data_IF_051961205496
#
_entry.id   IF_051961205496
#
_cell.length_a   1.000
_cell.length_b   1.000
_cell.length_c   1.000
_cell.angle_alpha   90.00
_cell.angle_beta   90.00
_cell.angle_gamma   90.00
#
_symmetry.space_group_name_H-M   'P 1'
#
loop_
_entity.id
_entity.type
_entity.pdbx_description
1 polymer ?
#
# COMPACT_ATOMS: atom_id res chain seq x y z
N UNK A 1 -2.48 12.68 -8.55
CA UNK A 1 -1.87 11.48 -9.79
C UNK A 1 -0.78 11.13 -8.93
N UNK A 2 -0.61 9.99 -8.24
CA UNK A 2 0.03 9.11 -7.55
C UNK A 2 0.90 8.05 -8.10
N UNK A 3 1.06 8.48 -9.75
CA UNK A 3 2.38 7.69 -10.50
C UNK A 3 3.75 7.92 -10.02
N UNK A 4 4.01 8.58 -9.25
CA UNK A 4 5.89 8.85 -8.64
C UNK A 4 5.62 7.98 -7.63
N UNK A 5 6.45 6.57 -7.29
CA UNK A 5 7.06 6.15 -6.69
C UNK A 5 7.17 6.99 -5.12
N UNK A 6 7.67 8.37 -5.38
CA UNK A 6 8.03 8.55 -3.98
C UNK A 6 6.68 9.24 -3.67
N UNK A 7 5.76 9.90 -4.58
CA UNK A 7 4.39 10.76 -4.30
C UNK A 7 3.78 9.75 -3.05
N UNK A 8 3.74 8.26 -3.45
CA UNK A 8 3.23 7.55 -2.07
C UNK A 8 3.93 7.03 -1.00
N UNK A 9 5.14 7.67 -0.94
CA UNK A 9 5.92 7.72 0.33
C UNK A 9 5.87 9.03 1.16
N UNK A 10 5.41 10.01 0.58
CA UNK A 10 5.70 11.16 0.91
C UNK A 10 4.24 11.36 1.73
N UNK A 11 3.09 10.70 1.13
CA UNK A 11 1.91 10.60 1.83
C UNK A 11 1.52 9.98 3.19
N UNK A 12 2.34 8.46 2.61
CA UNK A 12 2.36 8.00 4.14
C UNK A 12 2.87 8.17 5.38
N UNK A 13 4.20 8.88 4.82
CA UNK A 13 5.15 9.66 5.73
C UNK A 13 4.44 10.97 6.89
N UNK A 14 3.54 11.89 5.82
CA UNK A 14 2.55 12.98 5.99
C UNK A 14 1.53 12.92 6.93
N UNK A 15 0.88 11.57 7.08
CA UNK A 15 0.03 11.05 7.44
C UNK A 15 -0.28 10.06 8.26
N UNK A 16 1.16 9.24 8.57
CA UNK A 16 1.27 8.12 9.30
C UNK A 16 -0.12 6.69 8.81
N UNK A 17 0.03 6.97 7.41
CA UNK A 17 -0.96 5.90 6.70
C UNK A 17 -1.27 4.15 7.05
N UNK A 18 0.13 4.00 6.66
CA UNK A 18 0.45 2.82 6.67
C UNK A 18 0.67 2.08 5.59
N UNK A 19 0.04 2.51 4.12
CA UNK A 19 -0.05 2.78 2.70
C UNK A 19 0.65 1.07 2.53
N UNK A 20 1.94 1.03 2.58
CA UNK A 20 2.59 -0.48 2.42
C UNK A 20 2.58 -1.82 3.12
N UNK A 21 1.93 -1.95 4.58
CA UNK A 21 1.41 -2.57 5.14
C UNK A 21 -0.02 -3.29 4.87
N UNK A 22 -0.86 -1.66 4.07
CA UNK A 22 -1.83 -2.21 3.73
C UNK A 22 -2.18 -2.93 2.40
N UNK A 23 -0.96 -2.75 1.31
CA UNK A 23 -0.98 -3.04 0.20
C UNK A 23 -0.47 -4.91 0.42
N UNK A 24 0.05 -5.12 1.38
CA UNK A 24 0.71 -6.65 1.54
C UNK A 24 -0.27 -7.06 1.87
N UNK A 25 -1.62 -6.78 2.91
CA UNK A 25 -2.62 -7.21 3.56
C UNK A 25 -3.30 -7.76 2.47
N UNK A 26 -3.55 -6.81 1.40
CA UNK A 26 -4.54 -6.81 0.19
C UNK A 26 -3.91 -7.67 -0.61
N UNK A 27 -2.59 -8.23 -0.87
CA UNK A 27 -2.18 -8.85 -1.44
C UNK A 27 -2.00 -10.26 -0.90
N UNK A 28 -1.74 -10.55 0.37
CA UNK A 28 -1.84 -11.58 0.99
C UNK A 28 -3.88 -12.55 1.08
N UNK A 29 -4.59 -11.59 0.77
CA UNK A 29 -5.89 -11.66 1.01
C UNK A 29 -6.53 -12.02 -0.42
N UNK A 30 -5.85 -11.88 -1.44
CA UNK A 30 -5.86 -12.01 -3.01
C UNK A 30 -5.41 -13.33 -3.22
N UNK A 31 -4.10 -13.36 -2.58
CA UNK A 31 -3.66 -15.02 -3.02
C UNK A 31 -4.37 -16.00 -1.90
N UNK A 32 -4.67 -15.99 -1.18
CA UNK A 32 -5.40 -16.63 0.04
C UNK A 32 -6.77 -17.33 -0.62
N UNK A 33 -7.76 -16.25 -1.43
CA UNK A 33 -8.94 -16.15 -2.04
C UNK A 33 -8.88 -17.26 -3.52
N UNK A 34 -7.60 -17.07 -3.93
CA UNK A 34 -6.94 -17.71 -5.21
C UNK A 34 -6.56 -19.63 -5.07
N UNK A 35 -6.17 -19.67 -3.53
CA UNK A 35 -6.52 -21.29 -3.25
C UNK A 35 -7.69 -22.39 -2.89
#
# INVERSE_FOLDING_TARGET
NVTSPTCIREIDAAYELDIGGQLMDCIAAELAARE
#
